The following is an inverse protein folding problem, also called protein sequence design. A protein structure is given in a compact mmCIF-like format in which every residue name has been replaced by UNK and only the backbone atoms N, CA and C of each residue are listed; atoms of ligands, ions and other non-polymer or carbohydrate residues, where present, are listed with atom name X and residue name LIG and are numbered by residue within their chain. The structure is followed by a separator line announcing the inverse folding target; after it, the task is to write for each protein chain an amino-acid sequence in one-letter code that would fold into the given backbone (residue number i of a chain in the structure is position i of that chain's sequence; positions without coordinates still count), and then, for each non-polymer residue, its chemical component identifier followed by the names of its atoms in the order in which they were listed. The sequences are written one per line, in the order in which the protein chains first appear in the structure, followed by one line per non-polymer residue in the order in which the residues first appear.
data_IF_013371282236
#
_entry.id   IF_013371282236
#
_cell.length_a   1.000
_cell.length_b   1.000
_cell.length_c   1.000
_cell.angle_alpha   90.00
_cell.angle_beta   90.00
_cell.angle_gamma   90.00
#
_symmetry.space_group_name_H-M   'P 1'
#
loop_
_entity.id
_entity.type
_entity.pdbx_description
1 polymer ?
#
# COMPACT_ATOMS: atom_id res chain seq x y z
N UNK A 1 -5.01 -17.55 -28.22
CA UNK A 1 -4.66 -16.44 -27.78
C UNK A 1 -3.90 -15.69 -28.64
N UNK A 2 -3.97 -14.41 -29.07
CA UNK A 2 -3.00 -14.16 -30.54
C UNK A 2 -1.77 -13.76 -30.13
N UNK A 3 -0.83 -13.88 -30.89
CA UNK A 3 0.76 -13.23 -30.52
C UNK A 3 1.05 -12.34 -30.18
N UNK A 4 -0.53 -11.19 -30.26
CA UNK A 4 0.42 -10.03 -29.86
C UNK A 4 -0.20 -9.54 -28.72
N UNK A 5 -1.22 -10.41 -28.22
CA UNK A 5 -1.75 -10.11 -26.66
C UNK A 5 -0.96 -10.65 -25.99
N UNK A 6 -0.11 -12.17 -25.89
CA UNK A 6 0.93 -12.39 -24.97
C UNK A 6 2.41 -11.19 -24.97
N UNK A 7 3.01 -11.09 -26.14
CA UNK A 7 3.70 -9.94 -25.76
C UNK A 7 3.27 -8.53 -25.31
N UNK A 8 2.32 -8.65 -25.49
CA UNK A 8 1.73 -6.87 -24.43
C UNK A 8 1.30 -7.29 -23.34
N UNK A 9 1.14 -8.82 -22.61
CA UNK A 9 1.43 -9.27 -21.07
C UNK A 9 2.77 -9.30 -20.38
N UNK A 10 3.77 -10.00 -21.31
CA UNK A 10 4.43 -9.77 -21.37
C UNK A 10 5.32 -8.44 -20.52
N UNK A 11 5.49 -7.59 -21.49
CA UNK A 11 5.83 -6.48 -21.09
C UNK A 11 5.38 -5.99 -20.65
N UNK A 12 3.86 -5.24 -19.63
CA UNK A 12 3.13 -5.22 -18.70
C UNK A 12 4.33 -6.03 -17.41
N UNK A 13 4.36 -7.38 -17.32
CA UNK A 13 4.76 -8.17 -16.06
C UNK A 13 6.60 -7.58 -15.97
N UNK A 14 7.15 -7.24 -17.09
CA UNK A 14 8.55 -6.68 -17.14
C UNK A 14 8.36 -5.28 -16.06
N UNK A 15 7.47 -4.32 -16.73
CA UNK A 15 7.02 -2.66 -15.91
C UNK A 15 6.80 -3.12 -14.35
N UNK A 16 6.30 -4.25 -14.15
CA UNK A 16 5.82 -4.69 -12.94
C UNK A 16 7.00 -4.87 -11.76
N UNK A 17 7.76 -5.88 -12.69
CA UNK A 17 9.27 -6.38 -12.09
C UNK A 17 10.58 -4.84 -12.05
N UNK A 18 10.50 -4.21 -13.11
CA UNK A 18 10.64 -2.71 -12.85
C UNK A 18 10.70 -2.20 -11.78
N UNK A 19 9.51 -1.78 -11.49
CA UNK A 19 9.00 -0.85 -10.41
C UNK A 19 8.90 -1.95 -9.08
N UNK A 20 8.96 -2.68 -8.94
CA UNK A 20 8.95 -3.89 -7.54
C UNK A 20 10.23 -3.76 -7.03
N UNK A 21 11.26 -4.13 -8.14
CA UNK A 21 12.50 -4.00 -8.34
C UNK A 21 13.10 -2.43 -7.21
N UNK A 22 12.66 -1.45 -7.94
CA UNK A 22 12.81 0.05 -7.59
C UNK A 22 12.47 0.57 -5.95
N UNK A 23 11.09 -0.31 -6.27
CA UNK A 23 10.59 0.05 -4.74
C UNK A 23 11.06 -0.86 -3.44
N UNK A 24 11.67 -1.60 -3.67
CA UNK A 24 12.88 -2.72 -2.42
C UNK A 24 13.96 -1.72 -2.66
N UNK A 25 14.72 -1.48 -3.56
CA UNK A 25 16.16 -1.00 -3.37
C UNK A 25 15.70 0.28 -2.84
N UNK A 26 14.76 1.31 -2.77
CA UNK A 26 14.49 2.55 -2.22
C UNK A 26 14.28 1.95 -0.87
N UNK A 27 13.53 0.93 -0.61
CA UNK A 27 12.82 0.82 1.00
C UNK A 27 13.47 0.58 1.62
N UNK A 28 13.98 -0.52 1.53
CA UNK A 28 15.10 -1.75 1.83
C UNK A 28 16.38 -0.85 2.50
N UNK A 29 17.13 0.10 1.94
CA UNK A 29 18.13 1.27 2.70
C UNK A 29 17.53 1.97 3.71
N UNK A 30 16.32 2.67 3.52
CA UNK A 30 15.67 3.31 4.51
C UNK A 30 15.28 2.66 5.83
N UNK A 31 15.15 1.81 5.50
CA UNK A 31 14.33 1.07 6.80
C UNK A 31 15.79 0.45 7.45
N UNK A 32 16.98 -0.01 6.87
CA UNK A 32 18.07 -0.16 7.40
C UNK A 32 18.97 0.91 8.30
N UNK A 33 19.08 1.79 7.31
CA UNK A 33 19.25 3.29 8.25
C UNK A 33 18.64 3.68 9.36
N UNK A 34 17.50 3.76 9.51
CA UNK A 34 16.57 4.13 10.56
C UNK A 34 16.83 2.84 11.94
N UNK A 35 16.86 1.75 11.31
CA UNK A 35 17.05 0.67 12.47
C UNK A 35 18.80 0.62 13.30
N UNK A 36 19.75 0.77 12.52
CA UNK A 36 20.93 1.09 12.81
C UNK A 36 21.35 1.94 13.46
N UNK A 37 20.47 3.34 13.31
CA UNK A 37 20.73 4.39 14.37
C UNK A 37 19.18 4.32 15.14
N UNK A 38 19.95 4.41 17.02
CA UNK A 38 19.48 4.27 17.96
C UNK A 38 18.60 5.93 18.29
N UNK A 39 19.31 7.04 17.66
CA UNK A 39 18.76 8.22 17.59
C UNK A 39 17.80 8.58 16.77
N UNK A 40 17.30 7.71 15.49
CA UNK A 40 16.14 7.56 14.95
C UNK A 40 15.11 6.68 15.24
N UNK A 41 15.64 5.46 15.92
CA UNK A 41 14.94 4.98 16.21
C UNK A 41 14.25 5.25 17.71
N UNK A 42 14.63 6.04 18.15
CA UNK A 42 13.72 6.42 19.41
C UNK A 42 12.93 7.54 19.00
N UNK A 43 12.73 8.44 17.79
CA UNK A 43 11.90 9.31 17.34
C UNK A 43 10.54 8.65 16.68
N UNK A 44 9.33 9.30 17.15
CA UNK A 44 8.23 8.67 16.95
C UNK A 44 8.43 8.73 14.77
N UNK A 45 8.71 10.33 14.43
CA UNK A 45 7.96 10.60 13.29
C UNK A 45 8.86 9.12 12.12
N UNK A 46 10.04 8.67 12.85
CA UNK A 46 10.89 7.90 11.91
C UNK A 46 9.88 6.00 12.35
N UNK A 47 9.11 6.16 13.08
CA UNK A 47 8.54 4.85 13.26
C UNK A 47 7.46 4.77 12.10
N UNK A 48 6.68 5.86 11.86
CA UNK A 48 5.67 6.38 11.21
C UNK A 48 6.54 5.67 9.47
N UNK A 49 7.42 6.68 9.18
CA UNK A 49 7.91 6.62 7.84
C UNK A 49 8.93 4.84 7.98
N UNK A 50 9.37 4.48 8.58
CA UNK A 50 9.97 3.32 8.57
C UNK A 50 8.69 1.91 8.26
N UNK A 51 7.66 2.41 9.01
CA UNK A 51 6.63 1.06 8.96
C UNK A 51 5.93 1.15 7.38
N UNK A 52 5.94 2.56 6.67
CA UNK A 52 5.67 2.95 5.24
C UNK A 52 6.09 2.32 4.45
N UNK A 53 7.66 2.76 4.75
CA UNK A 53 8.34 2.16 3.71
C UNK A 53 9.06 0.80 4.13
N UNK A 54 8.87 -0.40 4.75
CA UNK A 54 8.81 -1.81 5.17
C UNK A 54 7.47 -2.25 4.56
N UNK A 55 6.61 -1.44 4.65
CA UNK A 55 5.88 -1.76 3.60
C UNK A 55 5.40 -1.98 2.19
N UNK A 56 5.91 -1.09 1.77
CA UNK A 56 6.46 -0.47 0.24
C UNK A 56 7.34 -1.71 -0.39
N UNK A 57 8.20 -1.98 0.48
CA UNK A 57 8.93 -3.62 0.31
C UNK A 57 8.86 -4.71 -0.05
N UNK A 58 7.91 -4.89 1.25
CA UNK A 58 6.85 -6.04 0.82
C UNK A 58 6.06 -6.23 -0.45
N UNK A 59 5.47 -5.15 -0.39
CA UNK A 59 4.76 -4.73 -2.00
C UNK A 59 5.54 -5.22 -3.14
N UNK A 60 6.60 -4.51 -3.02
CA UNK A 60 7.85 -4.52 -4.22
C UNK A 60 7.90 -5.70 -4.36
N UNK A 61 8.48 -6.69 -3.35
CA UNK A 61 9.12 -8.01 -3.46
C UNK A 61 7.75 -9.12 -4.11
N UNK A 62 6.53 -8.65 -3.36
CA UNK A 62 5.18 -9.49 -3.44
C UNK A 62 5.03 -9.58 -5.28
N UNK A 63 5.23 -8.18 -5.74
CA UNK A 63 5.12 -7.59 -7.19
C UNK A 63 6.26 -8.74 -8.11
N UNK A 64 7.48 -8.55 -7.44
CA UNK A 64 8.65 -9.16 -8.06
C UNK A 64 8.54 -10.67 -8.53
N UNK A 65 7.86 -11.08 -7.05
CA UNK A 65 7.55 -12.94 -7.19
C UNK A 65 6.08 -13.18 -8.20
N UNK A 66 5.34 -12.28 -8.03
CA UNK A 66 4.21 -12.28 -8.65
C UNK A 66 4.67 -12.41 -10.05
N UNK A 67 4.81 -11.65 -10.86
CA UNK A 67 5.58 -11.08 -11.95
C UNK A 67 6.58 -12.60 -12.10
N UNK A 68 7.30 -12.75 -11.62
CA UNK A 68 7.95 -14.26 -12.07
C UNK A 68 7.46 -15.50 -12.25
N UNK A 69 6.89 -15.20 -11.61
CA UNK A 69 5.80 -16.87 -11.64
C UNK A 69 4.96 -16.36 -12.72
N UNK A 70 4.38 -15.49 -12.98
CA UNK A 70 3.84 -15.57 -14.58
C UNK A 70 4.74 -15.28 -15.43
N UNK A 71 5.07 -15.11 -15.23
CA UNK A 71 6.35 -15.14 -16.63
C UNK A 71 6.56 -16.83 -17.31
N UNK A 72 7.30 -17.38 -15.69
CA UNK A 72 7.74 -18.77 -15.73
C UNK A 72 6.20 -19.74 -16.17
N UNK A 73 5.33 -19.53 -15.84
CA UNK A 73 3.82 -19.92 -16.50
C UNK A 73 3.33 -19.64 -17.79
N UNK A 74 3.92 -18.54 -18.51
CA UNK A 74 3.23 -18.18 -19.83
C UNK A 74 4.51 -18.56 -20.24
N UNK A 75 5.98 -18.94 -19.98
CA UNK A 75 6.77 -19.76 -21.13
C UNK A 75 6.69 -21.15 -21.27
N UNK A 76 6.29 -22.44 -19.76
CA UNK A 76 6.04 -23.35 -19.65
C UNK A 76 4.60 -23.71 -20.68
N UNK A 77 4.17 -22.75 -20.88
CA UNK A 77 2.64 -22.87 -21.72
C UNK A 77 2.36 -22.22 -22.68
N UNK A 78 3.50 -21.79 -23.67
CA UNK A 78 3.70 -21.04 -24.99
C UNK A 78 2.62 -21.52 -25.74
N UNK A 79 2.60 -22.84 -26.01
CA UNK A 79 1.59 -23.88 -27.22
C UNK A 79 0.37 -24.69 -26.33
N UNK A 80 0.06 -24.79 -25.03
CA UNK A 80 -0.61 -25.55 -24.51
C UNK A 80 -2.08 -24.90 -24.09
N UNK A 81 -3.12 -25.06 -24.15
CA UNK A 81 -3.82 -24.28 -22.87
C UNK A 81 -3.38 -24.16 -22.04
N UNK A 82 -4.03 -23.21 -20.97
CA UNK A 82 -3.67 -22.94 -19.46
C UNK A 82 -4.13 -23.93 -18.85
N UNK A 83 -3.47 -24.78 -17.78
CA UNK A 83 -4.45 -25.81 -17.25
C UNK A 83 -5.28 -25.13 -16.31
N UNK A 84 -6.61 -25.33 -15.75
CA UNK A 84 -7.14 -25.41 -14.58
C UNK A 84 -7.11 -26.32 -13.37
N UNK A 85 -6.71 -25.20 -12.06
CA UNK A 85 -6.11 -25.79 -11.05
C UNK A 85 -7.29 -25.31 -9.97
N UNK A 86 -7.56 -26.32 -8.84
CA UNK A 86 -8.62 -25.85 -7.83
C UNK A 86 -8.16 -24.71 -7.13
N UNK A 87 -9.24 -23.75 -6.69
CA UNK A 87 -8.99 -22.35 -6.12
C UNK A 87 -8.10 -22.60 -5.10
N UNK A 88 -8.33 -23.59 -4.29
CA UNK A 88 -7.40 -23.75 -3.06
C UNK A 88 -5.81 -23.82 -3.00
N UNK A 89 -5.91 -24.37 -4.30
CA UNK A 89 -4.20 -24.43 -4.15
C UNK A 89 -3.60 -23.12 -5.20
N UNK A 90 -4.44 -21.86 -5.68
CA UNK A 90 -4.07 -20.83 -6.15
C UNK A 90 -3.72 -19.87 -5.02
N UNK A 91 -4.97 -20.78 -3.79
CA UNK A 91 -5.40 -19.26 -2.74
C UNK A 91 -4.01 -19.27 -1.78
N UNK A 92 -3.47 -20.56 -2.03
CA UNK A 92 -2.08 -21.04 -0.75
C UNK A 92 -1.08 -20.61 -1.55
N UNK A 93 -0.70 -20.31 -3.20
CA UNK A 93 0.28 -19.99 -3.42
C UNK A 93 1.16 -18.76 -2.50
N UNK A 94 2.59 -18.66 -1.95
CA UNK A 94 3.03 -17.55 -1.27
C UNK A 94 2.89 -16.21 -2.43
N UNK A 95 2.81 -16.26 -3.16
CA UNK A 95 2.56 -15.10 -4.11
C UNK A 95 1.30 -14.49 -4.28
N UNK A 96 0.68 -15.02 -4.44
CA UNK A 96 -0.82 -14.80 -4.35
C UNK A 96 -1.37 -13.93 -2.64
N UNK A 97 -1.12 -15.24 -1.83
CA UNK A 97 -1.19 -14.34 -0.33
C UNK A 97 -0.14 -13.35 -0.20
N UNK A 98 0.82 -13.27 -0.49
CA UNK A 98 1.49 -11.94 -0.27
C UNK A 98 0.94 -10.52 -1.12
N UNK A 99 0.92 -10.84 -2.15
CA UNK A 99 0.02 -9.50 -2.93
C UNK A 99 -1.60 -9.14 -2.52
N UNK A 100 -2.15 -10.35 -2.42
CA UNK A 100 -3.32 -9.99 -1.28
C UNK A 100 -3.24 -9.45 0.30
N UNK A 101 -2.48 -9.78 0.61
CA UNK A 101 -1.78 -9.07 1.81
C UNK A 101 -1.69 -7.26 1.26
N UNK A 102 -0.29 -7.44 0.66
CA UNK A 102 0.35 -6.02 0.40
C UNK A 102 -1.04 -5.26 -0.10
N UNK A 103 -2.08 -5.26 -1.32
CA UNK A 103 -2.75 -4.46 -1.55
C UNK A 103 -4.00 -4.15 -0.49
N UNK A 104 -4.24 -4.93 0.45
CA UNK A 104 -4.99 -4.42 1.78
C UNK A 104 -4.22 -3.40 2.39
N UNK A 105 -3.01 -4.31 3.07
CA UNK A 105 -1.47 -3.14 3.42
C UNK A 105 -1.58 -2.00 3.37
N UNK A 106 -1.18 -2.16 2.22
CA UNK A 106 -1.09 -0.25 0.88
C UNK A 106 -2.68 0.77 1.54
N UNK A 107 -4.00 0.33 1.39
CA UNK A 107 -4.82 1.36 1.89
C UNK A 107 -5.23 1.71 2.99
N UNK A 108 -4.55 0.35 3.49
CA UNK A 108 -5.00 0.65 5.53
C UNK A 108 -4.14 1.63 6.04
N UNK A 109 -2.51 1.41 5.41
CA UNK A 109 -1.45 2.41 5.95
C UNK A 109 -1.52 4.14 5.49
N UNK A 110 -2.22 3.98 4.32
CA UNK A 110 -2.46 4.90 3.79
C UNK A 110 -3.72 6.00 4.96
N UNK A 111 -4.53 5.07 5.02
CA UNK A 111 -5.59 6.00 6.16
C UNK A 111 -4.88 6.49 7.50
N UNK A 112 -3.87 5.64 8.27
CA UNK A 112 -3.44 5.19 9.06
C UNK A 112 -2.58 6.69 9.29
N UNK A 113 -2.02 6.86 8.03
CA UNK A 113 -0.70 7.88 8.04
C UNK A 113 -1.91 9.32 8.10
N UNK A 114 -2.93 9.75 7.38
CA UNK A 114 -3.57 10.51 7.12
C UNK A 114 -4.31 10.78 8.36
N UNK A 115 -4.31 9.90 9.30
CA UNK A 115 -4.89 10.00 10.76
C UNK A 115 -3.99 10.38 11.17
N UNK A 116 -2.42 10.38 11.52
CA UNK A 116 -1.28 10.41 12.25
C UNK A 116 -1.37 11.75 12.07
N UNK A 117 -1.39 12.11 10.93
CA UNK A 117 -1.08 13.58 10.85
C UNK A 117 -2.18 14.95 10.93
N UNK A 118 -3.46 14.26 11.12
CA UNK A 118 -4.67 14.97 11.33
C UNK A 118 -4.52 14.88 12.82
N UNK A 119 -4.22 14.03 13.43
CA UNK A 119 -3.71 14.39 15.27
C UNK A 119 -2.49 15.25 15.48
N UNK A 120 -1.55 15.15 14.76
CA UNK A 120 -0.38 15.90 14.77
C UNK A 120 -1.02 17.04 14.86
N UNK A 121 -1.66 17.60 13.87
CA UNK A 121 -2.23 19.02 13.37
C UNK A 121 -3.38 19.30 14.36
N UNK A 122 -4.23 18.61 14.76
CA UNK A 122 -5.24 19.03 15.34
C UNK A 122 -5.03 19.26 16.99
N UNK A 123 -4.36 18.29 17.67
CA UNK A 123 -4.07 18.56 18.79
C UNK A 123 -2.54 18.17 19.15
N UNK A 124 -1.20 19.02 18.88
CA UNK A 124 -0.20 18.90 18.96
C UNK A 124 0.00 18.47 20.51
N UNK A 125 -0.32 19.75 21.50
CA UNK A 125 0.28 19.10 22.86
C UNK A 125 -0.10 17.86 24.01
N UNK A 126 -1.14 17.59 23.24
CA UNK A 126 -1.67 15.56 23.52
C UNK A 126 -0.98 14.64 22.66
N UNK A 127 -0.51 15.25 21.34
CA UNK A 127 0.25 14.16 20.75
C UNK A 127 1.74 13.83 20.54
N UNK A 128 2.55 15.04 21.13
CA UNK A 128 3.36 14.91 22.18
C UNK A 128 3.65 13.71 23.31
N UNK A 129 2.60 14.19 24.05
CA UNK A 129 2.05 13.41 25.22
C UNK A 129 1.87 11.79 25.40
N UNK A 130 1.47 11.23 23.90
CA UNK A 130 0.82 9.79 23.49
C UNK A 130 2.44 9.12 23.69
N UNK A 131 1.99 8.09 24.56
CA UNK A 131 3.18 6.88 24.85
C UNK A 131 3.71 6.01 23.81
N UNK A 132 4.00 5.13 23.93
CA UNK A 132 4.95 4.59 22.63
C UNK A 132 3.75 3.68 22.51
N UNK A 133 2.75 3.50 23.08
CA UNK A 133 2.02 2.28 22.87
C UNK A 133 1.08 2.41 22.02
N UNK A 134 0.59 3.74 21.57
CA UNK A 134 0.71 4.03 20.52
C UNK A 134 0.83 3.79 19.52
N UNK A 135 2.32 4.20 19.47
CA UNK A 135 3.04 3.77 17.95
C UNK A 135 3.10 2.55 17.18
N UNK A 136 3.44 1.63 18.79
CA UNK A 136 3.16 0.16 18.39
C UNK A 136 1.76 -0.10 17.62
N UNK A 137 0.88 0.18 18.30
CA UNK A 137 -0.78 -0.07 17.67
C UNK A 137 -0.76 0.94 16.52
N UNK A 138 -0.60 2.05 16.33
CA UNK A 138 -0.34 2.64 14.68
C UNK A 138 0.62 1.86 13.42
N UNK A 139 1.54 1.29 14.06
CA UNK A 139 2.79 0.81 13.25
C UNK A 139 2.05 -0.78 13.01
N UNK A 140 1.35 -1.64 13.83
CA UNK A 140 1.37 -3.05 13.95
C UNK A 140 -0.22 -3.20 13.88
N UNK A 141 -0.92 -2.24 14.19
CA UNK A 141 -2.49 -2.57 14.10
C UNK A 141 -2.77 -3.17 12.51
N UNK A 142 -2.29 -2.13 11.39
CA UNK A 142 -2.56 -2.18 10.00
C UNK A 142 -1.85 -3.89 9.76
N UNK A 143 -0.70 -4.38 9.90
CA UNK A 143 -0.39 -5.66 9.74
C UNK A 143 -1.29 -6.77 10.36
N UNK A 144 -1.49 -6.42 11.81
CA UNK A 144 -2.49 -7.85 12.70
C UNK A 144 -4.38 -7.67 11.79
N UNK A 145 -4.36 -6.74 11.75
CA UNK A 145 -5.64 -6.85 10.68
C UNK A 145 -5.64 -7.27 9.27
N UNK A 146 -4.39 -6.98 8.71
CA UNK A 146 -4.30 -7.27 7.21
C UNK A 146 -3.85 -8.89 6.78
N UNK A 147 -3.13 -9.39 8.44
CA UNK A 147 -2.69 -10.49 8.65
C UNK A 147 -4.17 -11.51 8.99
N UNK A 148 -4.99 -11.41 9.90
CA UNK A 148 -6.31 -11.68 10.09
C UNK A 148 -7.59 -12.18 8.72
N UNK A 149 -7.21 -11.04 8.32
CA UNK A 149 -8.14 -10.93 6.96
C UNK A 149 -7.44 -11.99 6.06
N UNK A 150 -6.56 -11.91 6.02
CA UNK A 150 -6.25 -12.46 4.76
C UNK A 150 -5.78 -14.17 5.13
N UNK A 151 -5.59 -14.44 6.17
CA UNK A 151 -5.99 -15.61 6.49
C UNK A 151 -7.29 -16.30 6.78
N UNK A 152 -8.21 -15.57 7.28
CA UNK A 152 -10.03 -15.60 6.99
C UNK A 152 -9.96 -16.46 5.97
N UNK A 153 -9.15 -15.32 4.37
CA UNK A 153 -9.61 -15.58 3.10
C UNK A 153 -8.97 -17.08 3.00
N UNK A 154 -7.73 -17.35 3.15
CA UNK A 154 -6.76 -18.30 2.78
C UNK A 154 -7.56 -19.89 4.05
N UNK A 155 -8.58 -19.84 4.65
CA UNK A 155 -9.24 -20.53 5.42
C UNK A 155 -10.60 -21.21 4.61
N UNK A 156 -11.45 -20.01 4.27
CA UNK A 156 -12.44 -20.22 3.29
C UNK A 156 -11.88 -20.88 2.16
N UNK A 157 -10.99 -20.79 1.52
CA UNK A 157 -10.50 -20.74 0.27
C UNK A 157 -10.04 -22.13 0.20
N UNK A 158 -9.94 -22.95 1.75
CA UNK A 158 -9.52 -24.28 1.57
C UNK A 158 -10.94 -25.25 1.37
N UNK A 159 -11.68 -24.41 1.29
CA UNK A 159 -12.91 -25.54 1.15
C UNK A 159 -14.02 -25.53 -0.01
N UNK A 160 -12.81 -24.80 -0.97
CA UNK A 160 -13.46 -24.30 -2.33
C UNK A 160 -12.24 -25.29 -3.57
N UNK A 161 -13.30 -26.14 -3.96
CA UNK A 161 -12.87 -27.02 -5.46
C UNK A 161 -12.99 -26.37 -6.57
N UNK A 162 -13.24 -24.93 -6.81
CA UNK A 162 -13.80 -24.57 -7.99
C UNK A 162 -12.51 -24.51 -8.77
N UNK A 163 -12.56 -24.99 -10.16
CA UNK A 163 -11.49 -24.93 -11.29
C UNK A 163 -11.30 -23.61 -10.98
N UNK A 164 -9.84 -22.88 -11.72
CA UNK A 164 -9.80 -21.99 -11.85
C UNK A 164 -8.50 -21.66 -12.94
N UNK A 165 -8.22 -20.73 -13.31
CA UNK A 165 -7.10 -20.76 -14.35
C UNK A 165 -5.72 -20.51 -13.36
N UNK A 166 -4.72 -21.36 -14.00
CA UNK A 166 -3.41 -21.53 -13.21
C UNK A 166 -2.26 -20.43 -13.05
N UNK A 167 -3.02 -19.16 -13.91
CA UNK A 167 -1.89 -17.85 -13.63
C UNK A 167 -2.40 -17.29 -12.36
N UNK A 168 -3.34 -17.88 -11.39
CA UNK A 168 -3.63 -17.52 -10.13
C UNK A 168 -4.17 -16.04 -9.96
N UNK A 169 -5.14 -15.25 -10.89
CA UNK A 169 -4.91 -14.07 -11.07
C UNK A 169 -5.86 -13.44 -9.65
N UNK A 170 -5.38 -12.91 -8.70
CA UNK A 170 -6.25 -12.31 -7.61
C UNK A 170 -8.05 -12.03 -7.39
N UNK A 171 -8.39 -11.84 -8.62
CA UNK A 171 -10.04 -11.93 -8.19
C UNK A 171 -10.18 -13.34 -8.92
N UNK A 172 -10.20 -14.41 -9.45
CA UNK A 172 -10.26 -15.56 -9.69
C UNK A 172 -9.96 -16.58 -8.09
N UNK A 173 -8.73 -16.25 -7.83
CA UNK A 173 -7.73 -16.93 -6.84
C UNK A 173 -8.46 -16.68 -5.09
N UNK A 174 -8.69 -15.35 -4.98
CA UNK A 174 -9.71 -15.65 -4.05
C UNK A 174 -11.09 -15.39 -3.58
N UNK A 175 -11.70 -16.05 -2.45
CA UNK A 175 -12.70 -16.47 -1.97
C UNK A 175 -13.74 -15.51 -3.03
N UNK A 176 -15.09 -16.03 -3.72
CA UNK A 176 -15.94 -14.89 -4.17
C UNK A 176 -16.38 -13.91 -2.94
N UNK A 177 -16.45 -12.80 -3.64
CA UNK A 177 -16.81 -11.64 -2.30
C UNK A 177 -15.60 -10.94 -1.80
N UNK A 178 -14.42 -12.15 -1.29
CA UNK A 178 -12.93 -11.10 -0.65
C UNK A 178 -12.71 -10.31 -1.76
N UNK A 179 -12.56 -10.79 -3.55
CA UNK A 179 -11.80 -9.86 -4.32
C UNK A 179 -12.93 -8.67 -3.95
N UNK A 180 -14.16 -8.46 -3.98
CA UNK A 180 -15.38 -7.13 -3.66
C UNK A 180 -14.44 -6.42 -2.62
N UNK A 181 -14.51 -7.37 -1.31
CA UNK A 181 -14.26 -6.40 -0.02
C UNK A 181 -12.84 -5.91 0.02
N UNK A 182 -11.80 -6.27 -0.92
CA UNK A 182 -10.92 -5.63 -0.99
C UNK A 182 -10.84 -4.44 -1.71
N UNK A 183 -11.24 -4.70 -3.20
CA UNK A 183 -11.89 -3.64 -3.55
C UNK A 183 -12.32 -2.34 -2.50
N UNK A 184 -13.81 -2.79 -2.17
CA UNK A 184 -14.36 -1.41 -1.46
C UNK A 184 -13.58 -1.07 -0.06
N UNK A 185 -12.51 -1.72 0.84
CA UNK A 185 -11.84 -1.44 1.72
C UNK A 185 -10.85 -0.66 1.31
N UNK A 186 -10.40 -0.39 0.12
CA UNK A 186 -9.48 0.32 -0.76
C UNK A 186 -10.21 1.57 -0.92
N UNK A 187 -11.44 1.48 -1.73
CA UNK A 187 -12.22 2.96 -2.61
C UNK A 187 -12.73 3.64 -0.65
N UNK A 188 -12.93 2.72 0.88
CA UNK A 188 -13.03 3.16 1.30
C UNK A 188 -11.87 4.31 2.28
N UNK A 189 -10.60 3.61 2.32
CA UNK A 189 -9.70 3.96 2.87
C UNK A 189 -9.24 5.16 1.60
N UNK A 190 -9.30 5.20 0.71
CA UNK A 190 -9.10 6.33 0.00
C UNK A 190 -10.06 7.35 -0.02
N UNK A 191 -11.15 7.47 0.19
CA UNK A 191 -12.13 8.67 0.16
C UNK A 191 -11.94 8.95 1.63
N UNK A 192 -11.47 8.41 2.48
CA UNK A 192 -11.64 9.04 4.30
C UNK A 192 -10.00 9.54 4.25
N UNK A 193 -8.92 9.11 3.80
CA UNK A 193 -7.45 9.83 3.77
C UNK A 193 -8.08 11.14 3.04
N UNK A 194 -8.63 11.41 1.58
CA UNK A 194 -8.48 12.54 0.88
C UNK A 194 -9.49 13.33 1.66
N UNK A 195 -10.44 12.89 2.39
CA UNK A 195 -11.50 13.59 3.33
C UNK A 195 -10.53 14.31 4.58
N UNK A 196 -9.98 13.72 4.88
CA UNK A 196 -8.81 14.16 6.19
C UNK A 196 -7.68 15.06 5.81
N UNK A 197 -7.14 14.38 4.78
CA UNK A 197 -6.17 15.41 3.96
C UNK A 197 -7.09 17.19 3.83
N UNK A 198 -8.17 16.89 2.79
CA UNK A 198 -8.76 18.31 2.59
C UNK A 198 -8.79 19.03 4.38
N UNK A 199 -9.37 18.14 5.28
CA UNK A 199 -9.01 19.01 6.59
C UNK A 199 -7.94 19.46 7.09
N UNK A 200 -7.09 18.49 7.03
CA UNK A 200 -5.50 19.25 7.15
C UNK A 200 -5.15 20.11 6.61
N UNK A 201 -5.37 20.67 5.73
CA UNK A 201 -5.19 21.80 4.74
C UNK A 201 -6.02 22.97 5.00
N UNK A 202 -7.29 23.01 5.46
CA UNK A 202 -7.95 24.04 5.99
C UNK A 202 -7.58 23.64 7.61
N UNK A 203 -7.22 23.63 8.22
CA UNK A 203 -6.79 23.82 9.28
C UNK A 203 -5.06 24.36 9.55
N UNK A 204 -4.14 23.71 8.41
CA UNK A 204 -3.17 24.38 8.68
C UNK A 204 -3.03 25.97 7.85
N UNK A 205 -3.61 26.22 6.86
CA UNK A 205 -3.96 27.80 6.29
C UNK A 205 -4.47 28.33 7.56
N UNK A 206 -5.28 28.46 8.12
CA UNK A 206 -6.30 28.85 9.16
C UNK A 206 -4.92 29.07 10.38
N UNK A 207 -4.10 27.95 10.86
CA UNK A 207 -3.11 28.65 11.76
C UNK A 207 -2.09 28.96 11.47
N UNK A 208 -1.72 29.07 10.06
CA UNK A 208 -0.52 30.55 9.32
C UNK A 208 -1.42 31.40 9.60
N UNK A 209 -2.46 31.61 8.75
CA UNK A 209 -3.45 33.04 9.21
C UNK A 209 -3.37 33.70 10.21
N UNK A 210 -3.89 33.02 11.41
CA UNK A 210 -3.40 33.31 12.50
C UNK A 210 -2.47 33.79 13.34
N UNK A 211 -1.44 33.25 13.04
CA UNK A 211 0.56 33.35 13.05
C UNK A 211 0.83 34.28 12.38
N UNK A 212 0.69 34.80 10.96
CA UNK A 212 0.93 35.82 10.60
C UNK A 212 0.16 37.17 11.29
N UNK A 213 -0.70 37.28 11.64
CA UNK A 213 -1.16 38.32 12.26
C UNK A 213 -0.47 38.82 13.95
N UNK A 214 0.19 37.72 14.44
CA UNK A 214 0.80 37.75 15.65
C UNK A 214 2.28 37.43 15.74
N UNK A 215 3.15 37.97 14.85
CA UNK A 215 4.04 37.79 14.81
C UNK A 215 5.58 38.91 15.63
N UNK A 216 5.71 38.03 16.72
CA UNK A 216 6.51 38.29 17.45
C UNK A 216 8.06 37.27 16.63
N UNK A 217 9.17 37.52 16.59
CA UNK A 217 9.96 36.38 15.86
C UNK A 217 10.94 35.29 16.97
N UNK A 218 10.51 34.21 16.88
CA UNK A 218 11.13 32.93 17.20
C UNK A 218 10.40 31.64 17.21
N UNK A 219 11.33 31.22 16.94
CA UNK A 219 10.93 29.25 16.89
C UNK A 219 9.78 28.51 16.83
N UNK A 220 8.32 29.16 16.30
CA UNK A 220 6.95 28.15 16.04
C UNK A 220 7.13 28.07 14.71
N UNK A 221 7.92 29.01 13.86
CA UNK A 221 7.69 29.04 12.40
C UNK A 221 8.66 28.13 11.28
N UNK A 222 9.74 27.50 12.09
CA UNK A 222 10.64 26.60 11.27
C UNK A 222 9.76 24.67 11.27
N UNK A 223 9.46 24.74 12.27
CA UNK A 223 8.61 23.23 12.81
C UNK A 223 7.81 23.44 11.86
N UNK A 224 6.55 23.87 11.27
CA UNK A 224 5.62 24.50 10.84
C UNK A 224 5.83 24.57 9.26
N UNK A 225 7.11 24.98 8.72
CA UNK A 225 7.36 25.24 7.86
C UNK A 225 7.91 23.87 7.60
N UNK A 226 8.71 23.09 8.48
CA UNK A 226 8.75 21.19 7.84
C UNK A 226 8.13 20.44 8.01
N UNK A 227 6.27 20.80 8.90
CA UNK A 227 5.28 20.10 8.40
C UNK A 227 4.85 20.79 7.03
N UNK A 228 5.06 21.67 6.80
CA UNK A 228 3.99 22.33 5.28
C UNK A 228 4.97 21.58 4.43
N UNK A 229 6.08 21.29 4.38
CA UNK A 229 7.06 21.02 3.50
C UNK A 229 6.92 19.75 3.12
N UNK A 230 6.55 18.76 4.09
CA UNK A 230 6.36 16.93 4.12
C UNK A 230 4.77 17.24 3.61
N UNK A 231 4.29 17.63 3.72
CA UNK A 231 2.70 17.43 3.75
C UNK A 231 2.53 18.14 2.17
N UNK A 232 3.30 19.21 1.58
CA UNK A 232 3.02 19.24 0.55
C UNK A 232 4.15 18.24 -0.79
N UNK A 233 4.92 18.05 0.07
CA UNK A 233 5.48 16.56 -1.12
C UNK A 233 5.24 15.35 -0.95
N UNK A 234 4.04 14.90 0.24
CA UNK A 234 3.39 13.76 0.27
C UNK A 234 1.78 13.88 -0.40
N UNK A 235 1.22 15.12 -0.34
CA UNK A 235 0.21 14.90 -1.79
C UNK A 235 0.33 14.47 -2.91
N UNK A 236 1.61 14.86 -4.03
CA UNK A 236 1.69 14.51 -4.95
C UNK A 236 1.69 13.14 -5.09
N UNK A 237 2.86 12.41 -3.82
CA UNK A 237 2.74 10.65 -3.88
C UNK A 237 1.28 9.92 -3.78
N UNK A 238 0.32 10.82 -3.34
CA UNK A 238 -1.44 10.45 -2.96
C UNK A 238 -1.89 10.11 -4.44
N UNK A 239 -1.32 11.17 -5.10
CA UNK A 239 -1.86 11.90 -6.61
C UNK A 239 -0.97 10.58 -7.57
N UNK A 240 -0.09 10.46 -7.49
CA UNK A 240 0.37 9.22 -8.59
C UNK A 240 0.08 7.82 -7.88
N UNK A 241 -0.54 7.94 -6.60
CA UNK A 241 -0.68 6.81 -5.80
C UNK A 241 -2.04 6.31 -6.91
N UNK A 242 -3.20 7.52 -7.12
CA UNK A 242 -4.36 7.10 -7.59
C UNK A 242 -3.94 7.16 -9.08
N UNK A 243 -3.18 7.82 -9.50
CA UNK A 243 -3.11 7.48 -10.83
C UNK A 243 -2.83 5.94 -11.53
N UNK A 244 -2.00 5.70 -10.60
CA UNK A 244 -1.16 4.06 -10.63
C UNK A 244 -2.65 2.78 -10.56
N UNK A 245 -3.35 3.20 -9.64
CA UNK A 245 -4.61 2.21 -9.23
C UNK A 245 -5.77 2.89 -10.45
N UNK A 246 -5.86 3.85 -10.86
CA UNK A 246 -7.26 4.45 -11.98
C UNK A 246 -6.32 3.72 -12.89
N UNK A 247 -5.00 3.63 -13.33
CA UNK A 247 -4.56 3.28 -14.81
C UNK A 247 -4.57 1.65 -14.71
N UNK A 248 -4.50 0.64 -13.60
CA UNK A 248 -4.28 -0.55 -12.93
C UNK A 248 -6.54 -0.90 -13.25
N UNK A 249 -6.87 -0.11 -12.91
CA UNK A 249 -8.67 -0.10 -13.11
C UNK A 249 -8.67 0.09 -14.85
N UNK A 250 -8.39 1.29 -15.47
CA UNK A 250 -8.22 1.47 -16.79
C UNK A 250 -7.87 -0.05 -17.53
N UNK A 251 -6.41 -0.81 -17.27
CA UNK A 251 -5.92 -1.82 -17.55
C UNK A 251 -6.71 -2.86 -17.71
N UNK A 252 -7.42 -3.14 -16.77
CA UNK A 252 -8.67 -3.96 -16.33
C UNK A 252 -9.53 -3.96 -17.00
N UNK A 253 -10.14 -2.54 -17.44
CA UNK A 253 -11.37 -2.69 -18.10
C UNK A 253 -11.18 -2.88 -20.01
N UNK A 254 -9.36 -2.85 -20.01
CA UNK A 254 -9.15 -2.91 -21.31
C UNK A 254 -8.91 -4.72 -21.81
N UNK A 255 -8.81 -5.08 -20.57
CA UNK A 255 -8.70 -6.86 -20.31
C UNK A 255 -9.31 -7.68 -20.70
N UNK A 256 -10.74 -7.20 -20.05
CA UNK A 256 -12.05 -7.27 -19.68
C UNK A 256 -12.67 -7.46 -20.91
N UNK A 257 -12.16 -6.27 -21.91
CA UNK A 257 -13.09 -6.13 -23.60
C UNK A 257 -11.93 -6.81 -24.28
#
# INVERSE_FOLDING_TARGET
MNAKSNSFVINVLYVCIAEGVFAVALNIPVVAAMLSSSSLRNSREFHVVMGISAADAVYGFAFVLTAINRIQSLKDYHHAEIPEIPRWKCATQYNVHLITMAYQLQAIQTLTVAIDRLLAITIPTRYLKFDFRYNIFLSAGPYVFVFIASTTNALLALQDSTMVSSFCRTPTAVTPGFFDYISLLRIICILISAFIYVLVIVKLSKQTAKMGKMQAPGFGSSQLRGLRRCTITVGPCFASFFKCTCVILYIRRALNR
#
